data_IF_480432925799
#
_entry.id   IF_480432925799
#
_cell.length_a   1.000
_cell.length_b   1.000
_cell.length_c   1.000
_cell.angle_alpha   90.00
_cell.angle_beta   90.00
_cell.angle_gamma   90.00
#
_symmetry.space_group_name_H-M   'P 1'
#
loop_
_entity.id
_entity.type
_entity.pdbx_description
1 polymer ?
#
# COMPACT_ATOMS: atom_id res chain seq x y z
N UNK A 1 9.90 -9.95 -13.25
CA UNK A 1 8.46 -10.04 -12.65
C UNK A 1 8.44 -9.14 -11.47
N UNK A 2 7.55 -8.19 -11.46
CA UNK A 2 7.59 -7.44 -10.22
C UNK A 2 6.83 -8.02 -9.52
N UNK A 3 7.22 -7.55 -8.46
CA UNK A 3 6.61 -8.40 -6.82
C UNK A 3 6.27 -7.05 -6.17
N UNK A 4 5.00 -6.59 -5.73
CA UNK A 4 4.30 -5.99 -4.58
C UNK A 4 4.77 -6.56 -3.54
N UNK A 5 5.17 -5.55 -2.49
CA UNK A 5 5.38 -5.85 -1.21
C UNK A 5 4.32 -4.92 -0.22
N UNK A 6 3.66 -5.58 0.40
CA UNK A 6 2.35 -4.65 1.44
C UNK A 6 3.25 -5.15 2.60
N UNK A 7 3.37 -4.00 3.89
CA UNK A 7 4.22 -3.76 4.83
C UNK A 7 3.01 -3.07 5.70
N UNK A 8 3.17 -3.97 6.86
CA UNK A 8 2.42 -3.08 7.87
C UNK A 8 3.17 -2.31 8.08
N UNK A 9 1.79 -0.97 8.77
CA UNK A 9 2.52 0.24 8.85
C UNK A 9 3.10 0.12 10.34
N UNK A 10 2.37 -0.09 11.56
CA UNK A 10 3.00 0.13 12.82
C UNK A 10 3.90 -1.62 13.12
N UNK A 11 4.93 -0.71 13.62
CA UNK A 11 6.01 -1.00 14.44
C UNK A 11 5.34 -3.10 15.45
N UNK A 12 5.55 -3.94 15.02
CA UNK A 12 4.51 -5.09 15.94
C UNK A 12 5.57 -5.63 16.87
N UNK A 13 5.10 -6.11 17.83
CA UNK A 13 5.56 -6.75 19.12
C UNK A 13 6.25 -8.20 18.65
N UNK A 14 7.70 -8.75 19.04
CA UNK A 14 7.99 -9.51 18.84
C UNK A 14 6.77 -10.93 19.16
N UNK A 15 6.11 -10.67 20.28
CA UNK A 15 4.96 -11.62 20.44
C UNK A 15 3.82 -11.80 19.05
N UNK A 16 4.02 -11.02 18.17
CA UNK A 16 2.93 -10.86 17.55
C UNK A 16 2.94 -12.33 16.82
N UNK A 17 1.48 -12.30 17.07
CA UNK A 17 0.95 -13.88 15.67
C UNK A 17 -0.18 -13.32 14.95
N UNK A 18 0.57 -14.04 13.99
CA UNK A 18 0.29 -13.97 12.14
C UNK A 18 -0.72 -14.74 12.28
N UNK A 19 -2.16 -13.97 11.89
CA UNK A 19 -3.10 -14.66 11.39
C UNK A 19 -3.36 -15.64 9.75
N UNK A 20 -2.07 -15.08 9.28
CA UNK A 20 -1.84 -15.89 7.94
C UNK A 20 -0.80 -16.46 7.68
N UNK A 21 -0.39 -17.64 6.30
CA UNK A 21 0.56 -17.96 6.07
C UNK A 21 1.61 -16.78 5.75
N UNK A 22 2.80 -16.69 6.92
CA UNK A 22 3.95 -16.13 6.62
C UNK A 22 4.86 -16.56 5.32
N UNK A 23 4.96 -15.86 4.31
CA UNK A 23 5.91 -16.45 3.51
C UNK A 23 7.47 -15.75 3.25
N UNK A 24 7.63 -14.78 4.38
CA UNK A 24 9.20 -14.47 4.54
C UNK A 24 9.25 -14.62 6.07
N UNK A 25 9.79 -15.83 6.51
CA UNK A 25 10.32 -15.92 8.10
C UNK A 25 10.92 -14.69 8.46
N UNK A 26 11.66 -13.76 7.63
CA UNK A 26 12.70 -12.78 8.01
C UNK A 26 11.80 -11.39 8.17
N UNK A 27 11.02 -11.42 7.65
CA UNK A 27 10.31 -10.28 7.58
C UNK A 27 8.40 -10.91 7.67
N UNK A 28 7.53 -10.76 8.70
CA UNK A 28 6.49 -12.14 8.77
C UNK A 28 5.61 -10.87 8.47
N UNK A 29 6.01 -9.23 8.82
CA UNK A 29 4.65 -8.26 8.77
C UNK A 29 4.81 -8.31 7.14
N UNK A 30 5.39 -8.65 6.47
CA UNK A 30 5.13 -8.67 4.73
C UNK A 30 4.81 -9.81 4.56
N UNK A 31 3.06 -9.04 3.39
CA UNK A 31 2.80 -9.78 2.59
C UNK A 31 3.25 -9.99 1.01
N UNK A 32 3.39 -10.50 0.18
CA UNK A 32 3.88 -10.43 -1.20
C UNK A 32 3.00 -11.24 -1.78
N UNK A 33 2.33 -10.47 -3.35
CA UNK A 33 2.03 -11.07 -4.28
C UNK A 33 3.18 -10.53 -5.73
N UNK A 34 2.62 -11.23 -6.35
CA UNK A 34 3.34 -11.39 -8.44
C UNK A 34 1.82 -10.29 -8.88
N UNK A 35 2.24 -9.46 -9.68
CA UNK A 35 1.76 -8.26 -9.92
C UNK A 35 0.17 -8.74 -10.94
N UNK A 36 0.64 -10.29 -11.51
CA UNK A 36 -0.99 -11.11 -11.88
C UNK A 36 -2.28 -11.29 -10.76
N UNK A 37 -1.22 -11.81 -9.47
CA UNK A 37 -2.39 -11.81 -8.20
C UNK A 37 -2.81 -10.44 -7.78
N UNK A 38 -1.93 -9.26 -8.01
CA UNK A 38 -2.77 -8.01 -7.72
C UNK A 38 -3.68 -7.70 -8.41
N UNK A 39 -3.20 -7.92 -9.73
CA UNK A 39 -4.64 -7.76 -11.17
C UNK A 39 -5.54 -8.51 -10.68
N UNK A 40 -5.81 -9.82 -10.36
CA UNK A 40 -6.53 -10.64 -10.20
C UNK A 40 -7.32 -9.98 -9.13
N UNK A 41 -6.52 -9.45 -7.80
CA UNK A 41 -7.19 -9.02 -6.46
C UNK A 41 -8.13 -7.38 -7.05
N UNK A 42 -7.42 -6.99 -7.72
CA UNK A 42 -7.90 -5.92 -7.99
C UNK A 42 -9.10 -5.82 -8.84
N UNK A 43 -9.15 -6.97 -9.89
CA UNK A 43 -10.63 -7.23 -10.89
C UNK A 43 -11.88 -7.72 -9.18
N UNK A 44 -11.19 -8.38 -8.65
CA UNK A 44 -12.72 -8.70 -7.60
C UNK A 44 -12.95 -7.56 -7.02
N UNK A 45 -12.30 -7.03 -6.44
CA UNK A 45 -12.44 -5.81 -5.60
C UNK A 45 -13.33 -4.70 -6.85
N UNK A 46 -13.19 -4.45 -7.91
CA UNK A 46 -13.46 -3.68 -8.66
C UNK A 46 -15.41 -4.26 -8.91
N UNK A 47 -15.45 -5.49 -9.29
CA UNK A 47 -16.99 -6.55 -9.44
C UNK A 47 -17.37 -6.21 -8.21
N UNK A 48 -17.10 -6.27 -6.81
CA UNK A 48 -17.80 -5.93 -5.61
C UNK A 48 -17.95 -4.69 -4.95
N UNK A 49 -17.50 -3.39 -5.81
CA UNK A 49 -17.95 -2.30 -5.69
C UNK A 49 -17.05 -1.48 -4.55
N UNK A 50 -15.68 -2.20 -4.82
CA UNK A 50 -14.97 -1.56 -3.16
C UNK A 50 -13.90 -0.69 -4.03
N UNK A 51 -13.70 -0.91 -5.22
CA UNK A 51 -12.48 -0.34 -5.61
C UNK A 51 -13.01 1.18 -6.47
N UNK A 52 -12.42 2.46 -6.37
CA UNK A 52 -12.71 3.70 -6.90
C UNK A 52 -11.40 3.80 -7.81
N UNK A 53 -12.29 3.43 -9.13
CA UNK A 53 -11.49 3.75 -10.64
C UNK A 53 -11.32 5.32 -10.98
N UNK A 54 -12.42 6.22 -10.92
CA UNK A 54 -12.21 7.46 -10.77
C UNK A 54 -11.33 8.54 -10.48
N UNK A 55 -10.59 7.88 -9.18
CA UNK A 55 -9.74 8.93 -8.41
C UNK A 55 -8.57 8.34 -9.06
N UNK A 56 -7.44 9.56 -9.77
CA UNK A 56 -6.20 9.21 -10.29
C UNK A 56 -5.55 10.51 -9.83
N UNK A 57 -5.20 10.11 -8.67
CA UNK A 57 -3.65 10.67 -8.18
C UNK A 57 -2.46 10.03 -9.23
N UNK A 58 -1.65 11.27 -9.81
CA UNK A 58 -0.37 10.54 -10.49
C UNK A 58 1.11 11.40 -10.17
N UNK A 59 2.19 11.35 -10.84
CA UNK A 59 3.27 12.10 -10.51
C UNK A 59 3.41 13.30 -10.09
N UNK A 60 2.89 14.00 -11.16
CA UNK A 60 2.31 15.80 -11.15
C UNK A 60 2.16 15.50 -9.54
N UNK A 61 1.24 14.88 -8.80
CA UNK A 61 0.81 15.48 -7.28
C UNK A 61 1.95 15.60 -6.36
N UNK A 62 3.12 14.16 -6.37
CA UNK A 62 4.34 14.11 -5.61
C UNK A 62 5.48 15.85 -6.50
N UNK A 63 5.17 16.00 -7.32
CA UNK A 63 6.21 16.75 -8.12
C UNK A 63 5.68 18.45 -7.15
N UNK A 64 4.14 18.44 -7.24
CA UNK A 64 3.52 20.26 -7.01
C UNK A 64 4.33 20.02 -5.21
N UNK A 65 4.23 19.29 -4.46
CA UNK A 65 4.65 18.87 -3.36
C UNK A 65 6.03 19.65 -3.05
N UNK A 66 7.01 18.94 -3.60
CA UNK A 66 8.25 19.45 -3.53
C UNK A 66 8.75 20.73 -4.29
N UNK A 67 7.88 20.78 -5.33
CA UNK A 67 7.81 22.42 -5.44
C UNK A 67 7.65 23.40 -4.83
N UNK A 68 6.22 23.53 -3.97
CA UNK A 68 5.63 24.48 -2.77
C UNK A 68 7.37 24.29 -1.82
N UNK A 69 7.55 23.46 -1.88
CA UNK A 69 8.76 23.35 -0.51
C UNK A 69 10.02 24.28 -1.09
N UNK A 70 10.07 24.87 -2.19
CA UNK A 70 11.05 25.72 -3.57
C UNK A 70 12.46 24.73 -2.59
N UNK A 71 12.88 23.76 -2.04
CA UNK A 71 13.59 22.70 -2.55
C UNK A 71 13.79 21.87 -3.82
N UNK A 72 14.99 21.99 -3.98
CA UNK A 72 15.39 20.51 -5.63
C UNK A 72 15.50 19.23 -5.05
N UNK A 73 15.26 18.38 -5.87
CA UNK A 73 15.46 16.78 -5.78
C UNK A 73 16.65 16.99 -5.14
N UNK A 74 17.46 17.20 -5.53
CA UNK A 74 18.81 16.94 -5.17
C UNK A 74 19.57 17.78 -3.84
N UNK A 75 18.61 18.76 -3.43
CA UNK A 75 18.64 19.49 -2.27
C UNK A 75 18.21 18.62 -1.00
N UNK A 76 16.79 18.54 -1.50
CA UNK A 76 16.08 17.17 -0.58
C UNK A 76 16.82 16.32 -0.48
N UNK A 77 17.80 15.42 -0.90
CA UNK A 77 18.00 14.32 -0.83
C UNK A 77 19.41 14.93 0.26
N UNK A 78 20.14 15.58 -0.56
CA UNK A 78 21.25 16.07 0.87
C UNK A 78 20.56 16.54 1.94
N UNK A 79 19.99 17.13 2.20
CA UNK A 79 19.13 17.18 3.88
C UNK A 79 18.86 15.90 4.16
N UNK A 80 17.96 15.24 3.48
CA UNK A 80 17.65 13.58 4.18
C UNK A 80 19.21 13.12 4.55
N UNK A 81 20.06 13.15 3.91
CA UNK A 81 21.50 12.54 4.61
C UNK A 81 21.94 13.11 5.50
N UNK A 82 21.70 14.66 5.94
CA UNK A 82 22.33 15.41 6.86
C UNK A 82 21.57 15.08 8.05
N UNK A 83 20.08 14.92 8.05
CA UNK A 83 19.36 14.59 8.90
C UNK A 83 19.17 13.23 9.51
N UNK A 84 18.88 12.48 8.50
CA UNK A 84 18.89 10.79 8.94
C UNK A 84 20.44 10.34 9.45
N UNK A 85 21.11 10.37 8.07
CA UNK A 85 21.91 9.36 8.14
C UNK A 85 23.38 9.91 8.81
N UNK A 86 23.23 11.57 9.35
CA UNK A 86 23.90 12.17 10.19
C UNK A 86 25.95 12.42 8.65
N UNK A 87 25.44 12.38 7.71
CA UNK A 87 26.35 12.68 6.98
C UNK A 87 26.75 14.42 6.89
N UNK A 88 27.54 14.70 6.40
CA UNK A 88 28.07 16.44 6.26
C UNK A 88 28.33 16.38 4.90
N UNK A 89 26.99 17.43 4.73
CA UNK A 89 26.73 17.88 3.44
C UNK A 89 27.64 19.48 3.15
N UNK A 90 27.92 19.80 2.75
CA UNK A 90 28.40 21.27 1.93
C UNK A 90 27.44 21.67 0.58
N UNK A 91 26.50 23.40 0.95
CA UNK A 91 26.31 23.79 2.55
C UNK A 91 25.81 23.45 3.22
N UNK A 92 25.89 23.14 4.15
CA UNK A 92 25.20 22.93 5.79
C UNK A 92 23.36 23.30 5.64
N UNK A 93 22.36 22.18 5.56
CA UNK A 93 21.34 22.92 5.78
C UNK A 93 20.33 24.47 6.56
N UNK A 94 20.03 25.00 6.18
CA UNK A 94 19.65 26.21 6.92
C UNK A 94 18.40 25.70 8.06
N UNK A 95 17.91 26.14 8.75
CA UNK A 95 16.76 26.10 9.48
C UNK A 95 15.57 26.30 8.54
N UNK A 96 15.23 27.54 7.27
CA UNK A 96 14.34 26.72 6.86
C UNK A 96 14.63 25.82 5.95
N UNK A 97 15.37 25.65 5.27
CA UNK A 97 15.32 24.49 4.43
C UNK A 97 14.80 22.81 5.21
N UNK A 98 15.48 23.08 6.53
CA UNK A 98 15.08 22.11 7.30
C UNK A 98 13.23 21.98 7.39
N UNK A 99 12.77 22.90 7.37
CA UNK A 99 11.44 23.30 8.10
C UNK A 99 10.72 22.83 6.85
N UNK A 100 11.45 23.88 5.75
CA UNK A 100 10.82 23.04 4.27
C UNK A 100 10.73 21.68 3.91
N UNK A 101 11.81 21.08 4.14
CA UNK A 101 12.02 19.32 4.35
C UNK A 101 11.20 18.92 4.65
N UNK A 102 11.02 18.91 6.00
CA UNK A 102 9.82 18.31 7.59
C UNK A 102 8.30 18.67 6.79
N UNK A 103 7.76 20.07 6.00
CA UNK A 103 6.51 20.29 5.56
C UNK A 103 6.60 19.79 4.44
N UNK A 104 7.81 19.19 3.49
CA UNK A 104 6.65 18.52 1.94
C UNK A 104 6.79 16.60 2.68
N UNK A 105 7.93 16.76 3.76
CA UNK A 105 7.20 15.20 4.12
C UNK A 105 5.89 14.75 4.60
N UNK A 106 5.61 15.82 5.67
CA UNK A 106 4.35 16.11 5.85
C UNK A 106 3.03 15.89 5.27
N UNK A 107 3.55 16.31 4.05
CA UNK A 107 2.25 16.75 2.99
C UNK A 107 2.49 15.99 1.85
N UNK A 108 3.54 14.81 1.45
CA UNK A 108 3.66 13.81 0.86
C UNK A 108 2.98 12.42 1.49
N UNK A 109 3.15 12.42 3.02
CA UNK A 109 2.47 11.36 3.88
C UNK A 109 1.04 11.80 3.73
N UNK A 110 0.63 12.86 3.58
CA UNK A 110 -0.85 13.13 3.54
C UNK A 110 -1.43 12.46 2.53
N UNK A 111 -0.72 13.12 1.33
CA UNK A 111 -1.21 12.51 0.10
C UNK A 111 -0.99 10.77 -0.22
N UNK A 112 -0.01 10.51 0.53
CA UNK A 112 0.21 8.88 0.46
C UNK A 112 -1.13 8.07 1.28
N UNK A 113 -1.65 8.45 2.47
CA UNK A 113 -2.62 8.39 2.82
C UNK A 113 -4.22 8.69 2.49
N UNK A 114 -4.33 9.70 1.17
CA UNK A 114 -5.31 9.92 0.97
C UNK A 114 -6.31 8.83 0.80
N UNK A 115 -7.59 8.89 1.28
CA UNK A 115 -8.86 7.56 1.09
C UNK A 115 -9.17 8.42 -0.45
N UNK A 116 -10.59 7.46 -0.82
CA UNK A 116 -11.27 7.79 -1.87
C UNK A 116 -12.63 8.73 -1.15
N UNK A 117 -12.93 9.85 -2.06
CA UNK A 117 -14.02 10.97 -1.58
C UNK A 117 -15.54 9.58 -1.68
N UNK A 118 -15.44 8.41 -2.05
CA UNK A 118 -16.65 7.73 -2.03
C UNK A 118 -16.90 6.44 -1.05
N UNK A 119 -17.29 6.83 0.22
CA UNK A 119 -17.71 5.87 1.04
C UNK A 119 -17.41 4.56 0.71
N UNK A 120 -16.61 3.69 1.40
CA UNK A 120 -16.79 2.22 1.24
C UNK A 120 -15.77 2.07 0.18
N UNK A 121 -15.07 2.59 -0.48
CA UNK A 121 -14.19 2.28 -1.52
C UNK A 121 -12.85 2.30 -1.52
N UNK A 122 -11.72 1.95 -1.92
CA UNK A 122 -10.55 1.69 -1.67
C UNK A 122 -9.95 2.43 -3.37
N UNK A 123 -9.17 4.03 -3.45
CA UNK A 123 -8.79 4.59 -4.64
C UNK A 123 -7.79 3.21 -5.27
N UNK A 124 -7.74 3.02 -6.49
CA UNK A 124 -7.20 2.35 -7.86
C UNK A 124 -6.00 2.41 -7.65
N UNK A 125 -5.44 3.82 -7.62
CA UNK A 125 -3.94 4.04 -7.50
C UNK A 125 -2.95 3.13 -6.65
N UNK A 126 -3.69 3.15 -5.40
CA UNK A 126 -2.78 2.48 -4.38
C UNK A 126 -2.23 0.76 -4.74
N UNK A 127 -2.43 0.38 -5.82
CA UNK A 127 -2.37 -0.96 -6.16
C UNK A 127 -2.18 -1.01 -7.60
N UNK A 128 -2.06 0.26 -8.54
CA UNK A 128 -1.63 0.07 -9.56
C UNK A 128 -0.12 1.17 -9.63
N UNK A 129 0.83 1.36 -8.34
CA UNK A 129 1.69 2.18 -8.06
C UNK A 129 2.43 1.70 -7.02
N UNK A 130 3.91 1.90 -7.13
CA UNK A 130 4.86 1.23 -5.63
C UNK A 130 5.39 2.19 -4.81
N UNK A 131 4.61 3.32 -4.82
CA UNK A 131 5.09 4.56 -4.43
C UNK A 131 4.93 4.66 -2.93
N UNK A 132 4.44 3.44 -1.86
CA UNK A 132 4.17 3.18 -0.83
C UNK A 132 3.06 4.20 -0.12
N UNK A 133 2.18 4.03 -0.91
CA UNK A 133 1.12 4.01 -0.64
C UNK A 133 0.69 3.56 0.65
N UNK A 134 -0.46 4.22 1.56
CA UNK A 134 -0.86 3.62 2.74
C UNK A 134 -2.63 3.41 2.11
N UNK A 135 -2.71 1.75 2.75
CA UNK A 135 -4.19 1.23 2.66
C UNK A 135 -4.70 1.80 4.24
N UNK A 136 -5.76 2.18 4.31
CA UNK A 136 -5.51 3.17 5.52
C UNK A 136 -6.18 1.68 6.71
N UNK A 137 -6.56 1.69 7.80
CA UNK A 137 -7.24 0.88 8.90
C UNK A 137 -8.33 0.18 8.11
N UNK A 138 -9.25 1.52 7.60
CA UNK A 138 -10.69 1.05 7.01
C UNK A 138 -10.80 0.99 6.00
N UNK A 139 -10.01 1.14 5.13
CA UNK A 139 -9.50 0.49 4.02
C UNK A 139 -9.47 -1.08 3.65
N UNK A 140 -8.16 -1.35 4.73
CA UNK A 140 -8.07 -3.05 5.18
C UNK A 140 -9.63 -3.77 5.77
N UNK A 141 -10.35 -3.03 6.69
CA UNK A 141 -11.50 -3.68 7.05
C UNK A 141 -12.63 -3.99 5.94
N UNK A 142 -12.46 -3.02 4.67
CA UNK A 142 -13.37 -3.73 3.75
C UNK A 142 -12.79 -4.33 2.51
N UNK A 143 -11.56 -4.11 2.59
CA UNK A 143 -10.83 -5.20 1.89
C UNK A 143 -10.72 -6.69 2.77
N UNK A 144 -10.71 -7.10 4.13
CA UNK A 144 -10.96 -8.15 4.52
C UNK A 144 -12.48 -8.72 4.65
N UNK A 145 -13.02 -7.84 4.61
CA UNK A 145 -14.73 -8.43 4.33
C UNK A 145 -15.07 -8.63 2.87
N UNK A 146 -14.27 -8.11 2.01
CA UNK A 146 -14.67 -8.88 0.41
C UNK A 146 -14.29 -10.32 0.18
N UNK A 147 -12.35 -10.30 1.19
CA UNK A 147 -11.92 -11.78 1.15
C UNK A 147 -12.20 -12.62 1.97
N UNK A 148 -13.11 -12.52 3.15
CA UNK A 148 -13.61 -13.63 3.86
C UNK A 148 -13.62 -14.72 3.24
N UNK A 149 -13.31 -16.10 3.51
CA UNK A 149 -13.71 -16.87 3.25
C UNK A 149 -15.12 -17.21 2.68
N UNK A 150 -16.28 -17.12 3.30
CA UNK A 150 -17.37 -17.25 3.07
C UNK A 150 -17.80 -16.32 1.84
N UNK A 151 -17.36 -15.40 1.29
CA UNK A 151 -17.67 -14.59 0.47
C UNK A 151 -16.96 -15.01 -0.78
N UNK A 152 -15.30 -15.28 -0.73
CA UNK A 152 -14.40 -16.22 -1.69
C UNK A 152 -15.26 -17.19 -2.35
N UNK A 153 -15.97 -18.04 -1.54
CA UNK A 153 -16.63 -19.54 -1.97
C UNK A 153 -17.64 -19.16 -2.59
N UNK A 154 -18.59 -18.26 -1.96
CA UNK A 154 -19.89 -18.11 -2.62
C UNK A 154 -19.78 -17.29 -3.76
N UNK A 155 -18.94 -16.28 -4.12
CA UNK A 155 -18.09 -15.48 -5.47
C UNK A 155 -17.16 -16.84 -6.27
N UNK A 156 -16.88 -18.02 -5.61
CA UNK A 156 -16.49 -19.23 -7.06
C UNK A 156 -16.53 -19.10 -8.19
N UNK A 157 -17.41 -18.73 -9.21
CA UNK A 157 -17.91 -18.34 -10.36
C UNK A 157 -16.95 -17.22 -10.79
N UNK A 158 -16.94 -15.95 -9.62
CA UNK A 158 -16.12 -15.17 -10.35
C UNK A 158 -14.64 -15.43 -9.87
N UNK A 159 -14.05 -15.90 -9.07
CA UNK A 159 -13.20 -15.84 -8.78
C UNK A 159 -12.06 -16.94 -9.95
N UNK A 160 -13.36 -18.00 -10.22
CA UNK A 160 -12.71 -18.71 -11.74
C UNK A 160 -12.85 -18.04 -12.83
N UNK A 161 -13.59 -17.31 -13.27
CA UNK A 161 -13.19 -16.63 -14.46
C UNK A 161 -11.98 -15.31 -14.44
N UNK A 162 -11.64 -15.18 -13.26
CA UNK A 162 -10.41 -14.13 -12.82
C UNK A 162 -9.21 -15.02 -12.75
N UNK A 163 -9.07 -16.26 -12.67
CA UNK A 163 -8.25 -17.03 -12.26
C UNK A 163 -7.75 -17.28 -13.96
N UNK A 164 -8.58 -17.84 -14.57
CA UNK A 164 -8.39 -17.84 -16.19
C UNK A 164 -7.73 -16.95 -16.94
N UNK A 165 -8.04 -15.43 -16.79
CA UNK A 165 -7.89 -14.83 -16.99
C UNK A 165 -6.50 -14.29 -17.06
N UNK A 166 -5.72 -14.04 -15.26
CA UNK A 166 -4.48 -13.66 -15.18
C UNK A 166 -3.66 -15.08 -15.03
N UNK A 167 -4.12 -16.09 -15.49
CA UNK A 167 -3.28 -17.05 -15.51
C UNK A 167 -2.77 -18.69 -14.03
N UNK A 168 -3.56 -17.64 -13.20
CA UNK A 168 -3.22 -18.22 -11.58
C UNK A 168 -4.74 -19.35 -11.76
N UNK A 169 -3.83 -20.80 -11.67
CA UNK A 169 -5.09 -21.52 -10.59
C UNK A 169 -5.66 -21.16 -9.54
N UNK A 170 -7.26 -21.54 -10.14
CA UNK A 170 -8.51 -21.37 -9.33
C UNK A 170 -8.14 -21.12 -8.00
N UNK A 171 -7.60 -23.22 -7.06
CA UNK A 171 -7.22 -23.00 -6.50
C UNK A 171 -6.25 -22.23 -5.67
N UNK A 172 -5.35 -21.81 -6.13
CA UNK A 172 -4.23 -20.91 -6.08
C UNK A 172 -4.48 -19.49 -5.71
N UNK A 173 -5.21 -19.14 -6.50
CA UNK A 173 -6.08 -17.78 -6.66
C UNK A 173 -7.19 -17.45 -5.20
N UNK A 174 -8.01 -18.80 -5.15
CA UNK A 174 -9.00 -18.78 -4.12
C UNK A 174 -8.25 -18.95 -2.63
N UNK A 175 -7.39 -19.77 -2.32
CA UNK A 175 -6.37 -19.30 -0.94
C UNK A 175 -5.67 -18.17 -1.04
N UNK A 176 -4.93 -17.87 -2.09
CA UNK A 176 -4.43 -16.50 -1.52
C UNK A 176 -5.18 -15.88 -1.52
N UNK A 177 -6.24 -15.20 -1.87
CA UNK A 177 -7.11 -14.09 -1.87
C UNK A 177 -7.73 -13.82 -0.08
N UNK A 178 -7.99 -15.50 0.67
CA UNK A 178 -8.31 -15.53 1.35
C UNK A 178 -7.08 -15.34 2.73
N UNK A 179 -5.95 -15.45 2.56
CA UNK A 179 -5.02 -15.16 3.23
C UNK A 179 -5.00 -13.89 2.84
N UNK A 180 -4.75 -12.76 2.01
CA UNK A 180 -5.28 -11.68 1.98
C UNK A 180 -6.02 -11.31 2.88
N UNK A 181 -7.34 -11.60 3.10
CA UNK A 181 -8.47 -11.18 3.78
C UNK A 181 -7.24 -11.02 5.28
N UNK A 182 -6.92 -12.22 5.41
CA UNK A 182 -6.45 -12.38 6.94
C UNK A 182 -5.53 -11.56 7.37
N UNK A 183 -4.68 -10.85 6.15
CA UNK A 183 -3.36 -9.95 6.38
C UNK A 183 -4.49 -8.57 6.08
N UNK A 184 -5.09 -8.59 5.65
CA UNK A 184 -6.36 -6.91 5.82
C UNK A 184 -6.93 -7.03 7.51
N UNK A 185 -7.55 -8.00 7.58
CA UNK A 185 -7.92 -7.72 8.86
C UNK A 185 -6.96 -7.63 10.10
N UNK A 186 -5.92 -8.26 9.81
CA UNK A 186 -4.47 -8.00 10.85
C UNK A 186 -4.06 -6.61 10.96
N UNK A 187 -3.64 -6.28 9.57
CA UNK A 187 -3.42 -5.13 9.10
C UNK A 187 -4.32 -3.78 9.61
N UNK A 188 -5.64 -3.70 9.60
CA UNK A 188 -6.52 -2.94 9.80
C UNK A 188 -6.36 -2.34 11.61
N UNK A 189 -6.19 -3.67 12.30
CA UNK A 189 -5.80 -3.19 14.06
C UNK A 189 -4.40 -2.61 14.49
N UNK A 190 -3.47 -2.63 13.11
CA UNK A 190 -2.23 -2.03 13.00
C UNK A 190 -1.69 -1.06 12.35
N UNK A 191 -2.59 0.10 12.01
CA UNK A 191 -2.20 1.34 11.50
C UNK A 191 -2.43 0.87 9.59
N UNK A 192 -2.50 -0.16 9.20
CA UNK A 192 -2.92 -0.56 7.94
C UNK A 192 -1.52 -0.77 7.47
N UNK A 193 -1.61 -0.94 6.04
CA UNK A 193 -0.23 -1.09 5.46
C UNK A 193 0.34 -0.23 3.92
N UNK A 194 1.70 -0.77 3.92
CA UNK A 194 2.55 -0.02 3.09
C UNK A 194 2.13 -0.70 1.61
N UNK A 195 2.32 -0.19 0.49
CA UNK A 195 2.51 -1.01 -0.77
C UNK A 195 3.14 0.16 -1.69
N UNK A 196 4.35 -1.46 -2.00
CA UNK A 196 6.00 -1.38 -2.11
C UNK A 196 6.84 -2.17 -3.63
#
# INVERSE_FOLDING_TARGET
MMSYEFIIEEELPRSAVFPYQIQNSAAPETFMMSEDAVSAMMSVLQIMDKLDTDDSLNEHCFNQIWLKSELTPARAEEIYLFLEENLAVEPVPSEDEIAAFHQAQIDENKLLSQESPKDGMVPVHKFSTNDGWLVTTKECEWIAEVFSPELVSENHFVVSQISELCKISHRTLEALLIEWGKFNLFASKHGGYRVN
#
